data_IF_963601326459
#
_entry.id   IF_963601326459
#
_cell.length_a   1.000
_cell.length_b   1.000
_cell.length_c   1.000
_cell.angle_alpha   90.00
_cell.angle_beta   90.00
_cell.angle_gamma   90.00
#
_symmetry.space_group_name_H-M   'P 1'
#
loop_
_entity.id
_entity.type
_entity.pdbx_description
1 polymer ?
#
# COMPACT_ATOMS: atom_id res chain seq x y z
N UNK A 1 -9.24 -23.19 -36.46
CA UNK A 1 -9.69 -22.22 -37.58
C UNK A 1 -9.76 -22.61 -38.51
N UNK A 2 -10.84 -22.94 -39.57
CA UNK A 2 -10.56 -23.27 -40.96
C UNK A 2 -9.53 -22.08 -41.34
N UNK A 3 -8.74 -22.66 -42.41
CA UNK A 3 -7.94 -21.57 -43.18
C UNK A 3 -8.96 -20.63 -44.17
N UNK A 4 -8.51 -19.06 -44.58
CA UNK A 4 -9.20 -18.70 -45.36
C UNK A 4 -9.59 -19.22 -46.65
N UNK A 5 -8.65 -20.01 -47.45
CA UNK A 5 -9.26 -20.46 -47.87
C UNK A 5 -10.48 -21.96 -48.02
N UNK A 6 -10.20 -22.85 -46.85
CA UNK A 6 -11.05 -23.77 -46.34
C UNK A 6 -12.29 -23.07 -46.12
N UNK A 7 -12.66 -21.64 -45.66
CA UNK A 7 -13.92 -21.21 -45.55
C UNK A 7 -14.28 -20.55 -46.57
N UNK A 8 -13.58 -20.50 -47.31
CA UNK A 8 -14.02 -19.54 -48.64
C UNK A 8 -14.64 -20.91 -49.62
N UNK A 9 -13.63 -22.25 -49.61
CA UNK A 9 -14.47 -23.52 -50.31
C UNK A 9 -15.77 -23.84 -49.72
N UNK A 10 -16.07 -23.64 -48.49
CA UNK A 10 -17.33 -24.08 -47.78
C UNK A 10 -18.40 -23.45 -48.19
N UNK A 11 -18.20 -21.85 -47.88
CA UNK A 11 -19.43 -20.96 -48.51
C UNK A 11 -19.27 -20.89 -49.82
N UNK A 12 -18.55 -21.05 -50.87
CA UNK A 12 -18.97 -21.42 -52.49
C UNK A 12 -19.76 -23.00 -52.52
N UNK A 13 -19.45 -23.66 -51.62
CA UNK A 13 -20.39 -24.88 -52.00
C UNK A 13 -21.53 -24.48 -51.24
N UNK A 14 -21.64 -24.10 -50.28
CA UNK A 14 -23.18 -23.94 -49.54
C UNK A 14 -23.65 -22.73 -50.51
N UNK A 15 -23.33 -21.84 -51.29
CA UNK A 15 -24.10 -20.81 -51.74
C UNK A 15 -24.08 -21.20 -52.89
N UNK A 16 -23.92 -21.92 -53.91
CA UNK A 16 -23.31 -23.03 -54.89
C UNK A 16 -23.22 -21.71 -55.67
N UNK A 17 -21.64 -20.99 -55.66
CA UNK A 17 -21.63 -19.82 -56.65
C UNK A 17 -20.79 -20.10 -57.68
N UNK A 18 -20.96 -20.31 -59.01
CA UNK A 18 -20.46 -20.39 -60.38
C UNK A 18 -19.52 -19.20 -60.43
N UNK A 19 -18.64 -19.15 -60.12
CA UNK A 19 -17.41 -18.23 -60.48
C UNK A 19 -16.60 -18.02 -61.58
N UNK A 20 -17.30 -19.18 -62.31
CA UNK A 20 -16.44 -19.23 -64.38
C UNK A 20 -17.44 -18.59 -64.93
N UNK A 21 -18.73 -18.34 -64.58
CA UNK A 21 -20.28 -17.82 -65.33
C UNK A 21 -19.44 -16.09 -65.29
N UNK A 22 -19.13 -15.76 -66.74
CA UNK A 22 -19.30 -14.43 -67.50
C UNK A 22 -20.08 -13.50 -67.29
N UNK A 23 -21.33 -13.88 -67.27
CA UNK A 23 -22.52 -12.95 -66.88
C UNK A 23 -22.81 -12.21 -65.82
N UNK A 24 -22.08 -13.25 -64.74
CA UNK A 24 -22.35 -12.73 -63.32
C UNK A 24 -21.24 -12.33 -62.70
N UNK A 25 -19.97 -12.19 -63.89
CA UNK A 25 -18.29 -11.98 -63.53
C UNK A 25 -18.28 -10.34 -62.18
N UNK A 26 -19.12 -9.63 -62.06
CA UNK A 26 -19.12 -8.52 -61.40
C UNK A 26 -19.67 -8.94 -59.63
N UNK A 27 -21.17 -9.94 -59.69
CA UNK A 27 -21.35 -10.04 -58.48
C UNK A 27 -20.59 -11.57 -58.07
N UNK A 28 -20.25 -12.50 -58.92
CA UNK A 28 -19.53 -13.09 -58.43
C UNK A 28 -18.61 -12.58 -57.36
N UNK A 29 -17.21 -11.84 -58.50
CA UNK A 29 -16.52 -11.15 -57.48
C UNK A 29 -16.66 -10.21 -56.18
N UNK A 30 -17.77 -9.49 -56.19
CA UNK A 30 -18.63 -8.74 -54.80
C UNK A 30 -18.90 -10.12 -53.84
N UNK A 31 -19.24 -11.30 -54.07
CA UNK A 31 -19.39 -12.13 -53.35
C UNK A 31 -18.20 -12.87 -52.64
N UNK A 32 -17.23 -13.29 -53.60
CA UNK A 32 -16.06 -13.55 -52.64
C UNK A 32 -14.94 -12.76 -52.38
N UNK A 33 -15.09 -11.30 -52.37
CA UNK A 33 -14.64 -10.34 -51.79
C UNK A 33 -15.24 -10.02 -50.38
N UNK A 34 -16.77 -10.40 -50.25
CA UNK A 34 -17.93 -10.84 -48.62
C UNK A 34 -16.79 -11.26 -47.99
N UNK A 35 -16.97 -12.82 -48.68
CA UNK A 35 -16.32 -14.23 -47.81
C UNK A 35 -14.82 -13.43 -46.88
N UNK A 36 -14.06 -13.09 -47.64
CA UNK A 36 -13.05 -12.72 -47.37
C UNK A 36 -13.17 -11.17 -45.53
N UNK A 37 -13.92 -10.27 -46.24
CA UNK A 37 -14.52 -9.83 -44.94
C UNK A 37 -15.40 -10.76 -44.05
N UNK A 38 -16.29 -11.22 -44.32
CA UNK A 38 -16.45 -12.51 -43.33
C UNK A 38 -15.58 -12.95 -42.60
N UNK A 39 -14.77 -13.69 -42.96
CA UNK A 39 -13.91 -14.40 -42.74
C UNK A 39 -12.61 -13.85 -41.54
N UNK A 40 -12.20 -12.54 -42.04
CA UNK A 40 -11.13 -11.53 -41.29
C UNK A 40 -12.46 -11.09 -39.21
N UNK A 41 -13.65 -10.53 -40.05
CA UNK A 41 -14.15 -9.56 -39.17
C UNK A 41 -15.02 -11.27 -38.15
N UNK A 42 -15.33 -12.17 -38.89
CA UNK A 42 -16.22 -13.07 -37.44
C UNK A 42 -14.93 -14.60 -36.98
N UNK A 43 -13.99 -14.43 -37.81
CA UNK A 43 -12.58 -15.40 -37.55
C UNK A 43 -11.49 -15.03 -37.15
N UNK A 44 -10.89 -13.58 -37.44
CA UNK A 44 -9.79 -13.07 -36.76
C UNK A 44 -10.26 -12.11 -35.84
N UNK A 45 -11.18 -12.43 -34.71
CA UNK A 45 -11.75 -10.95 -33.80
C UNK A 45 -11.04 -10.73 -33.55
N UNK A 46 -10.59 -8.60 -33.80
CA UNK A 46 -10.08 -8.05 -33.43
C UNK A 46 -10.41 -7.50 -32.53
N UNK A 47 -11.55 -7.53 -32.13
CA UNK A 47 -12.47 -7.37 -31.12
C UNK A 47 -12.11 -7.88 -29.88
N UNK A 48 -11.51 -9.21 -29.32
CA UNK A 48 -10.84 -9.78 -28.60
C UNK A 48 -9.67 -9.74 -27.87
N UNK A 49 -8.75 -8.93 -29.27
CA UNK A 49 -7.72 -8.68 -29.20
C UNK A 49 -7.86 -6.68 -28.86
N UNK A 50 -8.67 -6.36 -28.84
CA UNK A 50 -8.89 -4.90 -28.50
C UNK A 50 -9.04 -4.73 -27.29
N UNK A 51 -10.40 -5.71 -27.18
CA UNK A 51 -10.89 -5.86 -25.46
C UNK A 51 -9.69 -6.38 -24.39
N UNK A 52 -9.22 -7.59 -24.43
CA UNK A 52 -7.59 -7.52 -24.33
C UNK A 52 -6.70 -6.44 -23.63
N UNK A 53 -6.60 -5.61 -24.62
CA UNK A 53 -5.84 -4.53 -24.54
C UNK A 53 -6.40 -3.20 -23.56
N UNK A 54 -8.03 -3.14 -24.21
CA UNK A 54 -8.65 -1.85 -23.48
C UNK A 54 -9.05 -2.92 -22.27
N UNK A 55 -9.49 -3.74 -21.35
CA UNK A 55 -8.78 -4.61 -20.19
C UNK A 55 -7.66 -4.43 -19.55
N UNK A 56 -6.22 -4.42 -20.49
CA UNK A 56 -5.08 -3.97 -19.66
C UNK A 56 -4.67 -2.96 -19.58
N UNK A 57 -4.93 -1.92 -20.25
CA UNK A 57 -5.00 -0.78 -20.64
C UNK A 57 -5.68 0.12 -18.85
N UNK A 58 -7.39 -0.41 -18.77
CA UNK A 58 -8.28 -0.13 -17.48
C UNK A 58 -7.36 -0.45 -16.40
N UNK A 59 -6.64 -2.06 -15.99
CA UNK A 59 -6.15 -2.33 -15.03
C UNK A 59 -4.65 -1.40 -14.71
N UNK A 60 -3.64 -1.11 -15.50
CA UNK A 60 -3.07 0.23 -15.46
C UNK A 60 -3.29 1.34 -15.20
N UNK A 61 -4.73 1.74 -15.38
CA UNK A 61 -5.26 3.30 -15.07
C UNK A 61 -5.44 2.80 -13.39
N UNK A 62 -5.80 2.02 -13.04
CA UNK A 62 -6.59 1.76 -11.84
C UNK A 62 -5.65 1.82 -11.01
N UNK A 63 -4.45 1.17 -11.15
CA UNK A 63 -3.54 0.87 -10.45
C UNK A 63 -2.99 2.35 -10.22
N UNK A 64 -2.35 2.59 -11.58
CA UNK A 64 -2.20 4.69 -11.38
C UNK A 64 -2.59 5.65 -10.54
N UNK A 65 -4.08 5.02 -10.50
CA UNK A 65 -4.86 6.22 -9.64
C UNK A 65 -5.10 5.57 -8.12
N UNK A 66 -4.55 4.47 -7.83
CA UNK A 66 -3.80 3.93 -6.35
C UNK A 66 -3.24 4.74 -6.39
N UNK A 67 -1.83 4.44 -6.50
CA UNK A 67 -0.64 5.39 -6.43
C UNK A 67 -0.76 6.95 -6.59
N UNK A 68 -1.79 8.00 -6.65
CA UNK A 68 -1.61 9.13 -7.27
C UNK A 68 -1.55 9.83 -6.01
N UNK A 69 -1.11 9.73 -5.21
CA UNK A 69 -0.37 10.66 -3.88
C UNK A 69 1.20 10.28 -3.82
N UNK A 70 1.41 9.40 -4.42
CA UNK A 70 2.72 8.82 -4.55
C UNK A 70 3.72 10.01 -6.17
N UNK A 71 4.95 10.49 -5.92
CA UNK A 71 5.39 11.25 -6.80
C UNK A 71 5.96 10.49 -8.08
N UNK A 72 5.46 11.19 -9.62
CA UNK A 72 5.10 10.67 -10.59
C UNK A 72 5.69 9.45 -11.43
N UNK A 73 7.47 10.10 -10.73
CA UNK A 73 8.59 9.22 -11.18
C UNK A 73 8.55 7.41 -10.56
N UNK A 74 8.43 7.64 -9.17
CA UNK A 74 7.63 6.72 -8.63
C UNK A 74 6.70 5.72 -9.19
N UNK A 75 5.37 6.74 -9.54
CA UNK A 75 4.40 6.05 -9.72
C UNK A 75 4.89 5.35 -10.95
N UNK A 76 5.10 6.20 -12.12
CA UNK A 76 5.12 5.86 -13.06
C UNK A 76 6.12 4.49 -13.23
N UNK A 77 7.64 4.33 -12.73
CA UNK A 77 8.05 3.33 -12.64
C UNK A 77 7.38 1.88 -12.06
N UNK A 78 6.17 2.11 -10.91
CA UNK A 78 5.46 1.13 -9.81
C UNK A 78 4.53 0.37 -11.27
N UNK A 79 4.18 1.25 -12.06
CA UNK A 79 3.62 1.26 -13.17
C UNK A 79 3.60 0.20 -13.83
N UNK A 80 5.22 0.71 -14.41
CA UNK A 80 5.71 -0.19 -15.25
C UNK A 80 6.27 -1.42 -15.00
N UNK A 81 6.60 -1.69 -13.86
CA UNK A 81 6.74 -2.94 -13.48
C UNK A 81 5.45 -3.99 -13.49
N UNK A 82 4.48 -2.91 -12.86
CA UNK A 82 3.30 -3.92 -12.94
C UNK A 82 2.76 -4.18 -13.75
N UNK A 83 3.15 -3.67 -15.37
CA UNK A 83 2.76 -3.66 -16.72
C UNK A 83 3.30 -4.80 -17.39
N UNK A 84 5.17 -4.53 -17.37
CA UNK A 84 5.80 -5.98 -17.40
C UNK A 84 5.82 -6.87 -16.79
N UNK A 85 6.38 -7.13 -15.51
CA UNK A 85 6.19 -8.12 -14.37
C UNK A 85 4.40 -9.20 -14.10
N UNK A 86 3.46 -7.56 -13.69
CA UNK A 86 2.35 -7.98 -13.38
C UNK A 86 2.49 -7.80 -11.59
N UNK A 87 3.74 -7.62 -11.12
CA UNK A 87 4.00 -7.53 -9.93
C UNK A 87 3.78 -5.67 -9.18
N UNK A 88 2.52 -6.00 -8.20
CA UNK A 88 2.71 -4.92 -7.22
C UNK A 88 3.83 -4.74 -6.22
N UNK A 89 4.67 -3.89 -6.92
CA UNK A 89 6.42 -3.45 -5.93
C UNK A 89 5.92 -3.10 -4.96
N UNK A 90 4.41 -1.81 -5.03
CA UNK A 90 4.46 -1.36 -3.62
C UNK A 90 3.79 -2.11 -2.73
N UNK A 91 3.00 -3.12 -2.90
CA UNK A 91 2.60 -4.02 -1.46
C UNK A 91 3.64 -5.01 -1.19
N UNK A 92 5.04 -5.71 -2.02
CA UNK A 92 6.21 -6.24 -1.88
C UNK A 92 7.06 -5.25 -0.42
N UNK A 93 7.54 -4.53 -1.17
CA UNK A 93 8.38 -3.38 -0.73
C UNK A 93 7.53 -2.74 0.39
N UNK A 94 6.49 -2.67 0.48
CA UNK A 94 5.71 -1.82 1.75
C UNK A 94 5.87 -2.66 2.89
N UNK A 95 5.24 -4.17 2.48
CA UNK A 95 5.39 -5.09 3.34
C UNK A 95 6.45 -5.34 4.01
N UNK A 96 8.05 -5.55 3.56
CA UNK A 96 9.19 -5.01 4.43
C UNK A 96 9.32 -3.83 4.94
N UNK A 97 9.11 -2.98 4.73
CA UNK A 97 9.44 -1.88 5.45
C UNK A 97 7.85 -1.93 6.33
N UNK A 98 7.31 -2.09 6.71
CA UNK A 98 6.41 -2.47 7.73
C UNK A 98 7.10 -3.16 9.31
N UNK A 99 7.86 -4.00 8.45
CA UNK A 99 8.86 -4.98 9.57
C UNK A 99 10.15 -3.93 10.49
N UNK A 100 10.53 -2.67 9.90
CA UNK A 100 11.23 -1.96 10.78
C UNK A 100 10.05 -1.08 11.61
N UNK A 101 10.18 -1.63 12.90
CA UNK A 101 10.07 -0.89 14.35
C UNK A 101 9.99 0.45 13.91
N UNK A 102 10.60 1.56 13.53
CA UNK A 102 11.36 2.99 13.35
C UNK A 102 11.23 3.38 12.37
N UNK A 103 10.58 2.82 11.34
CA UNK A 103 10.42 3.36 9.88
C UNK A 103 9.89 4.87 9.61
N UNK A 104 8.87 4.81 10.91
CA UNK A 104 7.74 6.49 10.42
C UNK A 104 8.71 7.49 11.30
N UNK A 105 9.42 7.26 11.79
CA UNK A 105 10.82 8.41 12.70
C UNK A 105 11.86 8.52 11.76
N UNK A 106 11.83 7.96 10.59
CA UNK A 106 13.12 8.31 9.72
C UNK A 106 13.06 9.47 8.85
N UNK A 107 14.01 10.61 8.93
CA UNK A 107 14.24 11.90 8.03
C UNK A 107 15.37 12.27 7.77
N UNK A 108 16.13 11.35 7.30
CA UNK A 108 17.08 11.59 6.67
C UNK A 108 17.84 10.58 5.41
N UNK A 109 18.20 11.09 4.66
CA UNK A 109 18.31 10.12 3.26
C UNK A 109 19.49 9.57 3.44
N UNK A 110 20.03 9.40 4.41
CA UNK A 110 21.19 8.23 5.07
C UNK A 110 19.88 7.12 5.51
N UNK A 111 18.84 7.28 6.36
CA UNK A 111 18.53 5.97 6.80
C UNK A 111 17.94 5.48 5.79
N UNK A 112 16.61 6.24 4.62
CA UNK A 112 16.36 5.80 3.62
C UNK A 112 17.60 4.99 2.55
N UNK A 113 18.38 5.20 1.98
CA UNK A 113 19.54 4.82 1.68
C UNK A 113 19.83 3.30 2.30
N UNK A 114 20.47 3.15 4.10
CA UNK A 114 20.23 2.27 4.26
C UNK A 114 19.70 1.31 4.18
N UNK A 115 18.27 1.42 4.60
CA UNK A 115 16.93 0.49 4.11
C UNK A 115 16.38 0.07 2.57
N UNK A 116 16.82 0.83 1.62
CA UNK A 116 16.93 0.78 0.47
C UNK A 116 17.70 -0.46 0.08
N UNK A 117 19.15 -0.33 0.39
CA UNK A 117 20.17 -1.59 0.40
C UNK A 117 19.50 -2.80 1.13
N UNK A 118 19.24 -2.34 2.43
CA UNK A 118 18.66 -4.13 3.10
C UNK A 118 17.61 -4.71 2.16
N UNK A 119 16.45 -3.94 1.99
CA UNK A 119 14.84 -4.08 0.91
C UNK A 119 15.47 -4.49 -0.27
N UNK A 120 16.69 -4.38 -1.02
CA UNK A 120 17.44 -4.87 -2.13
C UNK A 120 17.63 -6.17 -1.63
N UNK A 121 18.49 -6.25 -1.20
CA UNK A 121 18.91 -7.68 -0.56
C UNK A 121 17.85 -9.13 -0.25
N UNK A 122 16.90 -8.84 0.25
CA UNK A 122 15.80 -9.40 0.35
C UNK A 122 14.98 -9.42 -0.66
N UNK A 123 15.20 -8.43 -1.73
CA UNK A 123 13.84 -8.51 -2.70
C UNK A 123 14.94 -9.16 -4.56
N UNK A 124 15.98 -9.08 -4.86
CA UNK A 124 16.61 -9.07 -5.72
C UNK A 124 17.12 -10.43 -5.69
N UNK A 125 16.80 -11.75 -5.09
CA UNK A 125 16.83 -13.15 -5.58
C UNK A 125 15.20 -13.20 -6.13
N UNK A 126 14.02 -12.77 -5.64
CA UNK A 126 13.18 -13.21 -6.10
C UNK A 126 12.78 -12.30 -7.56
N UNK A 127 13.34 -11.07 -7.63
CA UNK A 127 12.83 -10.16 -8.12
C UNK A 127 14.32 -9.49 -9.04
N UNK A 128 14.53 -10.47 -10.22
CA UNK A 128 16.11 -10.21 -10.62
C UNK A 128 15.81 -8.49 -11.55
N UNK A 129 15.09 -8.41 -12.29
CA UNK A 129 14.27 -7.09 -12.62
C UNK A 129 14.78 -5.81 -11.55
N UNK A 130 14.86 -5.59 -10.61
CA UNK A 130 15.15 -4.83 -10.10
C UNK A 130 17.01 -4.65 -10.04
N UNK A 131 17.72 -5.00 -10.52
CA UNK A 131 19.10 -5.23 -10.71
C UNK A 131 19.37 -3.59 -11.18
N UNK A 132 19.92 -3.14 -10.74
CA UNK A 132 20.54 -1.53 -11.67
C UNK A 132 19.27 -0.80 -11.03
N UNK A 133 18.35 -0.95 -10.48
CA UNK A 133 17.26 -0.35 -9.97
C UNK A 133 17.14 0.37 -8.95
N UNK A 134 18.69 0.06 -7.69
CA UNK A 134 18.09 0.53 -6.60
C UNK A 134 18.35 2.49 -6.05
N UNK A 135 18.13 3.51 -7.12
CA UNK A 135 17.98 4.12 -6.82
C UNK A 135 16.73 5.10 -6.70
N UNK A 136 15.78 4.07 -7.61
CA UNK A 136 14.22 4.25 -7.66
C UNK A 136 13.80 3.19 -6.33
N UNK A 137 14.28 2.16 -6.29
CA UNK A 137 14.10 1.76 -4.73
C UNK A 137 14.01 2.54 -3.96
N UNK A 138 15.22 3.26 -3.37
CA UNK A 138 15.75 4.45 -2.54
C UNK A 138 14.50 5.46 -2.53
N UNK A 139 13.88 6.30 -3.79
CA UNK A 139 13.10 7.26 -3.77
C UNK A 139 12.13 6.63 -3.33
N UNK A 140 10.87 5.35 -3.99
CA UNK A 140 10.03 5.02 -3.51
C UNK A 140 9.96 4.39 -1.89
N UNK A 141 11.04 4.38 -1.14
CA UNK A 141 11.37 4.09 0.15
C UNK A 141 11.11 5.32 0.96
N UNK A 142 11.49 6.39 0.35
CA UNK A 142 11.27 7.99 0.86
C UNK A 142 9.80 8.35 0.61
N UNK A 143 9.62 8.04 -0.54
CA UNK A 143 8.24 9.12 -1.40
C UNK A 143 7.07 7.99 -0.52
N UNK A 144 7.37 6.80 0.11
CA UNK A 144 5.95 5.52 0.75
C UNK A 144 6.15 6.01 2.40
N UNK A 145 7.39 6.67 2.77
CA UNK A 145 7.40 7.54 4.04
C UNK A 145 6.86 8.36 4.28
N UNK A 146 7.02 9.20 3.32
CA UNK A 146 6.48 10.48 3.14
C UNK A 146 4.75 10.55 3.02
N UNK A 147 3.98 9.42 1.92
CA UNK A 147 2.46 8.82 1.90
C UNK A 147 1.90 8.74 3.74
N UNK A 148 2.89 7.59 4.19
CA UNK A 148 2.50 7.15 4.98
C UNK A 148 2.42 8.16 6.46
N UNK A 149 3.45 9.44 6.09
CA UNK A 149 3.68 10.26 7.26
C UNK A 149 2.26 11.39 7.60
N UNK A 150 2.07 11.72 6.06
CA UNK A 150 1.11 12.41 5.02
C UNK A 150 -0.35 11.96 5.56
N UNK A 151 -0.77 10.90 6.18
CA UNK A 151 -2.27 9.84 6.42
C UNK A 151 -2.32 10.86 7.98
N UNK A 152 -3.35 11.99 7.65
CA UNK A 152 -3.46 12.63 8.78
C UNK A 152 -4.25 11.62 9.66
N UNK A 153 -3.79 11.44 10.96
CA UNK A 153 -4.48 11.03 12.13
C UNK A 153 -5.23 12.36 12.86
N UNK A 154 -6.21 12.67 12.78
CA UNK A 154 -7.06 13.79 13.74
C UNK A 154 -6.71 13.36 14.93
N UNK A 155 -6.12 13.99 15.78
CA UNK A 155 -6.08 14.13 17.45
C UNK A 155 -6.70 14.92 17.78
N UNK A 156 -7.72 15.36 18.91
CA UNK A 156 -8.22 17.14 19.00
C UNK A 156 -6.62 17.39 19.85
N UNK A 157 -7.10 18.77 20.35
CA UNK A 157 -5.96 19.58 21.30
C UNK A 157 -5.79 18.97 22.22
N UNK A 158 -4.69 18.65 22.86
CA UNK A 158 -4.50 17.59 24.27
C UNK A 158 -4.03 19.11 24.88
N UNK A 159 -2.96 19.49 24.33
CA UNK A 159 -1.82 20.67 25.48
C UNK A 159 -1.18 21.04 24.26
N UNK A 160 -0.88 22.74 24.76
CA UNK A 160 0.09 23.39 24.06
C UNK A 160 1.40 22.87 23.28
N UNK A 161 1.98 22.51 24.53
CA UNK A 161 3.38 21.62 24.45
C UNK A 161 3.31 20.48 23.42
N UNK A 162 2.23 19.74 23.25
CA UNK A 162 2.23 18.28 22.70
C UNK A 162 1.72 18.65 21.64
N UNK A 163 1.04 19.83 21.29
CA UNK A 163 0.51 20.01 19.70
C UNK A 163 1.45 20.85 19.46
N UNK A 164 2.49 21.73 19.56
CA UNK A 164 3.11 22.24 18.84
C UNK A 164 4.60 21.27 19.13
N UNK A 165 4.64 19.95 19.59
CA UNK A 165 5.57 19.00 18.87
C UNK A 165 5.26 18.31 18.18
N UNK A 166 3.91 17.97 17.69
CA UNK A 166 3.51 17.18 16.67
C UNK A 166 3.52 17.97 15.51
N UNK A 167 3.12 19.56 15.64
CA UNK A 167 3.15 20.34 14.09
C UNK A 167 4.71 20.79 14.23
N UNK A 168 5.35 21.08 14.88
CA UNK A 168 6.73 21.14 14.42
C UNK A 168 8.02 20.12 13.85
N UNK A 169 7.32 19.02 14.50
CA UNK A 169 8.20 17.46 13.98
C UNK A 169 7.54 17.40 12.61
N UNK A 170 6.59 17.25 12.13
CA UNK A 170 6.03 17.32 10.92
C UNK A 170 6.29 18.45 10.20
N UNK A 171 6.42 19.79 10.30
CA UNK A 171 7.18 20.96 9.47
C UNK A 171 8.21 20.64 9.89
N UNK A 172 9.00 20.39 10.44
CA UNK A 172 10.43 20.63 9.83
C UNK A 172 10.90 18.87 9.29
N UNK A 173 10.55 17.93 9.51
CA UNK A 173 10.55 16.55 9.57
C UNK A 173 10.28 15.87 8.34
N UNK A 174 9.13 16.34 7.77
CA UNK A 174 8.14 15.53 7.58
C UNK A 174 7.30 14.63 7.97
N UNK A 175 7.93 13.95 9.52
CA UNK A 175 7.71 12.60 9.74
C UNK A 175 6.49 13.17 11.10
N UNK A 176 5.52 12.60 10.99
CA UNK A 176 4.47 11.80 11.68
C UNK A 176 4.46 11.18 13.08
N UNK A 177 4.54 11.97 14.58
CA UNK A 177 4.55 11.04 15.39
C UNK A 177 3.48 10.61 16.08
N UNK A 178 2.40 11.35 15.66
CA UNK A 178 1.52 10.57 15.69
C UNK A 178 0.83 9.06 15.28
N UNK A 179 1.12 8.66 13.69
CA UNK A 179 1.13 7.39 12.98
C UNK A 179 1.92 6.62 13.24
N UNK A 180 3.19 7.18 13.63
CA UNK A 180 4.47 6.35 14.38
C UNK A 180 3.44 5.85 16.09
N UNK A 181 3.22 6.48 16.53
CA UNK A 181 2.47 6.40 17.76
C UNK A 181 0.97 5.18 18.11
N UNK A 182 0.14 5.76 16.74
CA UNK A 182 -0.86 4.93 16.44
C UNK A 182 -0.35 3.56 15.96
N UNK A 183 0.65 3.49 15.02
CA UNK A 183 0.98 2.04 14.43
C UNK A 183 1.66 1.29 15.77
N UNK A 184 2.22 1.53 16.67
CA UNK A 184 3.03 1.10 17.87
C UNK A 184 1.95 0.34 18.46
N UNK A 185 0.82 1.59 18.86
CA UNK A 185 -0.36 0.99 19.90
C UNK A 185 -0.94 -0.17 19.08
N UNK A 186 -1.34 -0.39 17.92
CA UNK A 186 -1.75 -0.95 17.34
C UNK A 186 -1.23 -2.19 17.28
N UNK A 187 -0.14 -2.26 16.74
CA UNK A 187 0.54 -3.72 16.52
C UNK A 187 1.05 -4.54 18.38
N UNK A 188 1.08 -3.24 19.12
CA UNK A 188 1.50 -3.72 20.60
C UNK A 188 -0.29 -4.37 21.14
N UNK A 189 -1.32 -3.80 20.62
CA UNK A 189 -2.81 -4.56 20.79
C UNK A 189 -2.96 -5.70 20.45
N UNK A 190 -2.40 -6.16 18.75
CA UNK A 190 -2.30 -7.30 18.49
C UNK A 190 -1.66 -8.20 19.00
N UNK A 191 -0.39 -8.01 19.96
CA UNK A 191 0.60 -8.82 19.99
C UNK A 191 0.53 -8.98 22.27
N UNK A 192 -0.92 -9.56 22.42
CA UNK A 192 -0.86 -9.96 23.72
C UNK A 192 -0.03 -10.91 24.52
N UNK A 193 0.70 -11.85 23.73
CA UNK A 193 1.92 -12.55 24.51
C UNK A 193 2.99 -11.51 24.57
N UNK A 194 2.97 -10.50 24.67
CA UNK A 194 4.14 -9.70 24.28
C UNK A 194 3.82 -8.73 25.72
N UNK A 195 2.80 -8.31 26.48
CA UNK A 195 2.27 -7.59 27.28
C UNK A 195 3.00 -8.04 28.82
N UNK A 196 3.20 -7.20 29.34
CA UNK A 196 4.12 -7.18 30.90
C UNK A 196 3.15 -8.14 31.56
N UNK A 197 3.16 -8.98 32.87
CA UNK A 197 2.66 -9.43 33.09
C UNK A 197 1.59 -8.67 34.45
N UNK A 198 2.11 -8.00 34.72
CA UNK A 198 1.93 -6.95 35.66
C UNK A 198 0.46 -5.90 34.97
N UNK A 199 0.69 -5.88 33.57
CA UNK A 199 -0.51 -5.75 32.54
C UNK A 199 -1.21 -6.30 31.95
N UNK A 200 -1.61 -7.38 32.95
CA UNK A 200 -2.17 -8.29 31.89
C UNK A 200 -3.80 -8.89 33.33
N UNK A 201 -4.92 -8.30 32.47
CA UNK A 201 -5.44 -8.73 33.65
C UNK A 201 -6.70 -9.95 32.58
N UNK A 202 -7.48 -11.19 33.44
CA UNK A 202 -7.93 -12.01 32.53
C UNK A 202 -8.74 -11.73 31.78
N UNK A 203 -9.55 -11.66 30.70
CA UNK A 203 -10.24 -11.11 29.80
C UNK A 203 -11.77 -11.74 30.23
N UNK A 204 -12.67 -10.78 29.73
CA UNK A 204 -13.91 -11.76 29.85
C UNK A 204 -14.82 -12.15 28.60
N UNK A 205 -13.98 -12.20 28.08
CA UNK A 205 -14.17 -12.54 26.43
C UNK A 205 -13.79 -14.31 26.36
N UNK A 206 -14.26 -14.80 25.52
CA UNK A 206 -13.82 -15.98 25.46
C UNK A 206 -12.78 -16.26 23.98
N UNK A 207 -12.70 -15.14 23.33
CA UNK A 207 -11.86 -15.00 22.28
C UNK A 207 -10.29 -14.38 22.41
N UNK A 208 -10.27 -13.59 23.35
CA UNK A 208 -9.10 -13.24 24.04
C UNK A 208 -8.76 -13.52 25.60
N UNK A 209 -7.04 -13.72 25.61
CA UNK A 209 -7.50 -14.30 26.61
C UNK A 209 -7.12 -13.57 28.27
N UNK A 210 -6.31 -12.02 27.49
CA UNK A 210 -5.86 -11.33 28.57
C UNK A 210 -6.33 -9.83 28.17
N UNK A 211 -6.71 -9.07 28.69
CA UNK A 211 -7.17 -7.36 28.60
C UNK A 211 -5.66 -6.80 29.03
N UNK A 212 -5.44 -5.86 28.51
CA UNK A 212 -4.44 -5.27 28.92
C UNK A 212 -4.70 -4.05 30.36
N UNK A 213 -4.01 -3.70 31.19
CA UNK A 213 -4.23 -3.46 31.98
C UNK A 213 -3.98 -1.59 31.59
N UNK A 214 -4.44 -0.82 31.16
CA UNK A 214 -3.96 0.61 30.65
C UNK A 214 -3.98 1.43 32.33
N UNK A 215 -4.82 1.09 33.06
CA UNK A 215 -4.77 2.04 34.26
C UNK A 215 -3.67 1.94 34.91
N UNK A 216 -2.77 1.17 34.71
CA UNK A 216 -1.31 0.87 35.24
C UNK A 216 -0.54 1.72 35.69
N UNK A 217 0.37 2.52 36.62
CA UNK A 217 0.61 4.10 36.62
C UNK A 217 2.57 3.64 36.10
N UNK A 218 2.58 2.57 35.49
CA UNK A 218 4.44 2.79 34.86
C UNK A 218 4.71 1.81 34.36
N UNK A 219 5.39 2.11 32.91
CA UNK A 219 5.60 1.57 31.60
C UNK A 219 4.30 1.49 30.83
N UNK A 220 3.83 1.56 30.46
CA UNK A 220 2.43 1.64 29.32
C UNK A 220 3.40 1.61 27.99
N UNK A 221 2.44 0.72 27.73
CA UNK A 221 3.31 0.44 26.10
C UNK A 221 4.19 -0.15 25.78
N UNK A 222 4.75 -0.93 27.00
CA UNK A 222 6.24 -0.81 26.71
C UNK A 222 7.16 0.10 27.12
N UNK A 223 6.74 0.94 26.83
CA UNK A 223 7.40 2.29 26.22
C UNK A 223 8.72 2.90 27.08
N UNK A 224 9.00 1.66 28.07
CA UNK A 224 11.01 1.79 28.67
C UNK A 224 11.69 1.03 27.42
N UNK A 225 11.34 0.20 27.42
CA UNK A 225 12.17 -0.66 26.13
C UNK A 225 11.89 0.03 24.69
N UNK A 226 10.70 0.59 24.26
CA UNK A 226 10.83 0.84 22.99
C UNK A 226 11.61 2.27 23.36
N UNK A 227 11.27 3.24 23.74
CA UNK A 227 12.39 4.38 24.65
C UNK A 227 13.51 4.09 24.18
N UNK A 228 14.44 3.15 24.81
CA UNK A 228 15.47 2.95 25.00
C UNK A 228 16.25 2.70 23.59
N UNK A 229 15.15 1.83 22.85
CA UNK A 229 15.73 1.72 21.48
C UNK A 229 15.43 2.32 20.39
N UNK A 230 14.39 3.52 20.27
CA UNK A 230 14.25 4.55 19.63
C UNK A 230 15.47 5.31 19.55
N UNK A 231 15.60 5.82 17.82
CA UNK A 231 16.81 6.45 17.49
C UNK A 231 16.53 7.71 18.38
N UNK A 232 17.24 8.78 18.94
CA UNK A 232 18.18 9.87 19.61
C UNK A 232 18.09 10.81 18.52
N UNK A 233 16.80 11.52 18.25
CA UNK A 233 16.78 12.34 16.93
C UNK A 233 16.07 13.75 18.12
N UNK A 234 16.35 15.18 17.47
CA UNK A 234 15.92 16.39 18.22
C UNK A 234 14.36 16.10 18.54
N UNK A 235 13.45 15.48 17.73
CA UNK A 235 12.35 15.24 18.61
C UNK A 235 11.75 13.98 19.18
N UNK A 236 12.76 12.88 19.24
CA UNK A 236 11.66 11.81 20.13
C UNK A 236 13.08 11.87 21.14
N UNK A 237 14.13 12.68 21.77
CA UNK A 237 14.76 12.75 23.01
C UNK A 237 13.86 13.63 23.85
N UNK A 238 13.88 13.66 24.79
CA UNK A 238 13.04 13.83 26.27
C UNK A 238 11.76 13.64 25.82
N UNK A 239 10.91 13.23 24.67
CA UNK A 239 9.69 12.99 23.96
C UNK A 239 8.71 11.94 25.04
N UNK A 240 9.50 11.37 25.86
CA UNK A 240 8.59 9.97 25.87
C UNK A 240 7.36 10.13 26.82
N UNK A 241 6.86 10.83 27.93
CA UNK A 241 5.56 11.18 27.97
C UNK A 241 4.79 11.62 27.06
N UNK A 242 4.55 12.38 26.12
CA UNK A 242 4.47 12.61 24.80
C UNK A 242 3.88 11.60 23.99
N UNK A 243 4.94 10.78 24.01
CA UNK A 243 4.32 9.33 23.25
C UNK A 243 3.41 8.82 23.84
N UNK A 244 3.74 8.67 25.05
CA UNK A 244 2.62 7.91 26.35
C UNK A 244 1.41 8.15 26.17
N UNK A 245 0.92 9.57 25.81
CA UNK A 245 0.24 10.48 25.72
C UNK A 245 -0.73 9.60 24.19
N UNK A 246 0.01 10.29 23.27
CA UNK A 246 -0.50 9.49 22.06
C UNK A 246 -1.03 8.39 21.78
N UNK A 247 -0.46 7.39 22.42
CA UNK A 247 -0.57 6.02 22.46
C UNK A 247 -1.76 5.61 23.50
N UNK A 248 -1.90 6.66 23.96
CA UNK A 248 -2.51 6.29 25.11
C UNK A 248 -4.58 6.71 24.70
N UNK A 249 -4.29 7.78 23.57
CA UNK A 249 -5.03 8.25 22.97
C UNK A 249 -5.53 7.30 21.93
N UNK A 250 -4.96 6.58 21.06
CA UNK A 250 -5.18 5.59 19.90
C UNK A 250 -5.41 4.25 21.27
N UNK A 251 -5.38 4.07 22.34
CA UNK A 251 -5.64 2.90 22.58
C UNK A 251 -7.12 3.28 23.23
N UNK A 252 -7.51 4.21 23.70
CA UNK A 252 -8.97 4.38 24.30
C UNK A 252 -9.86 4.58 23.38
N UNK A 253 -9.55 5.05 22.00
CA UNK A 253 -10.43 5.37 20.98
C UNK A 253 -10.45 5.14 19.55
N UNK A 254 -9.30 3.86 19.21
CA UNK A 254 -9.29 2.99 18.23
C UNK A 254 -9.07 1.55 18.77
N UNK A 255 -9.05 1.35 19.81
CA UNK A 255 -9.21 0.10 20.39
C UNK A 255 -9.45 -0.41 21.24
N UNK A 256 -9.49 0.14 22.27
CA UNK A 256 -10.30 -0.69 23.79
C UNK A 256 -11.40 0.01 23.91
N UNK A 257 -11.76 1.27 23.63
CA UNK A 257 -13.31 1.54 24.29
C UNK A 257 -12.82 2.67 25.25
N UNK A 258 -13.30 3.99 25.22
CA UNK A 258 -13.22 4.42 26.66
C UNK A 258 -14.58 4.70 27.24
N UNK A 259 -15.21 4.05 27.22
CA UNK A 259 -16.95 3.71 27.69
C UNK A 259 -16.73 4.45 29.66
N UNK A 260 -15.41 4.03 30.02
CA UNK A 260 -15.76 4.44 31.41
C UNK A 260 -15.38 6.30 31.23
N UNK A 261 -14.85 6.74 30.26
CA UNK A 261 -14.25 8.20 30.53
C UNK A 261 -12.94 8.08 31.30
N UNK A 262 -12.10 7.21 31.04
CA UNK A 262 -10.70 7.18 31.67
C UNK A 262 -10.32 8.24 31.10
N UNK A 263 -9.76 8.93 29.81
CA UNK A 263 -9.09 9.61 29.19
C UNK A 263 -9.15 10.93 30.01
N UNK A 264 -10.03 11.50 30.64
CA UNK A 264 -9.95 12.65 31.20
C UNK A 264 -9.35 12.79 32.28
N UNK A 265 -9.35 11.60 33.09
CA UNK A 265 -8.63 11.15 34.47
C UNK A 265 -7.07 11.05 33.88
N UNK A 266 -7.08 10.24 32.87
CA UNK A 266 -5.56 10.20 33.00
C UNK A 266 -4.73 11.49 32.67
N UNK A 267 -5.19 12.43 31.74
CA UNK A 267 -4.83 13.72 30.80
C UNK A 267 -4.73 14.48 32.52
N UNK A 268 -5.57 14.46 33.51
CA UNK A 268 -5.32 15.53 34.72
C UNK A 268 -4.36 14.99 35.57
N UNK A 269 -3.64 13.52 35.61
CA UNK A 269 -2.62 12.96 36.02
C UNK A 269 -1.18 13.69 35.05
N UNK A 270 -1.16 13.16 33.78
CA UNK A 270 -0.32 13.46 33.02
C UNK A 270 0.22 14.94 32.39
N UNK A 271 -1.11 15.76 32.85
CA UNK A 271 -0.74 16.93 32.04
C UNK A 271 -1.45 18.57 33.06
N UNK A 272 -0.53 17.85 34.19
CA UNK A 272 -1.24 18.71 35.53
C UNK A 272 -1.39 20.48 34.96
N UNK A 273 -2.44 20.91 34.93
CA UNK A 273 -2.71 22.57 34.29
C UNK A 273 -2.01 23.30 35.76
#
# INVERSE_FOLDING_TARGET
MLTIEEYIAKRKREDRLNEYDLNQRLDNMKTCVNYVFEYFNNYLDITEYEEKTVLKDQKLDKYRHQLRDYNSEVREWLVDIYDEYGRHMNRNIGAILKDDEFFLLYDSDSEYRSLSYDCYSKLIKKYPFLRDQTEMLFRFIKDYHYVQSQRKREIPFISQELNNWVDNTWTRYSVSVTNFAFDWAYRFSEAEDTWPKTHRKPSQYSWQKYEYDYKQKSNLFNLDSLYRKMPRKSFTKGKKQEFEILMMYFWLHDMAGDDEGYWEEYLKNVCPI
#
